data_IF_697974254881
#
_entry.id   IF_697974254881
#
_cell.length_a   1.000
_cell.length_b   1.000
_cell.length_c   1.000
_cell.angle_alpha   90.00
_cell.angle_beta   90.00
_cell.angle_gamma   90.00
#
_symmetry.space_group_name_H-M   'P 1'
#
loop_
_entity.id
_entity.type
_entity.pdbx_description
1 polymer ?
#
# COMPACT_ATOMS: atom_id res chain seq x y z
N UNK A 1 -43.49 -5.82 24.16
CA UNK A 1 -42.41 -5.35 23.76
C UNK A 1 -41.59 -4.43 24.34
N UNK A 2 -40.46 -5.31 24.95
CA UNK A 2 -39.43 -4.26 25.49
C UNK A 2 -38.66 -3.43 24.49
N UNK A 3 -38.21 -2.35 24.33
CA UNK A 3 -38.22 -1.92 23.70
C UNK A 3 -36.76 -2.02 23.59
N UNK A 4 -35.90 -1.72 24.95
CA UNK A 4 -34.81 -2.29 24.85
C UNK A 4 -33.69 -3.56 24.50
N UNK A 5 -34.61 -4.41 24.47
CA UNK A 5 -34.75 -5.87 24.00
C UNK A 5 -33.96 -5.90 22.41
N UNK A 6 -35.06 -4.90 21.42
CA UNK A 6 -34.98 -4.42 20.22
C UNK A 6 -34.11 -3.91 20.32
N UNK A 7 -33.55 -3.20 20.50
CA UNK A 7 -32.23 -1.98 19.91
C UNK A 7 -31.33 -3.06 20.64
N UNK A 8 -31.14 -4.26 21.03
CA UNK A 8 -29.51 -4.58 21.55
C UNK A 8 -29.37 -5.93 20.04
N UNK A 9 -31.07 -6.35 19.62
CA UNK A 9 -30.97 -7.51 18.49
C UNK A 9 -30.51 -6.66 17.55
N UNK A 10 -30.86 -5.14 17.38
CA UNK A 10 -30.54 -4.72 16.28
C UNK A 10 -28.98 -4.39 16.32
N UNK A 11 -28.45 -3.80 17.55
CA UNK A 11 -26.60 -3.69 17.12
C UNK A 11 -26.29 -4.94 16.84
N UNK A 12 -26.58 -6.41 17.47
CA UNK A 12 -25.98 -7.06 17.26
C UNK A 12 -26.43 -7.75 15.67
N UNK A 13 -27.26 -7.97 15.32
CA UNK A 13 -27.15 -7.98 13.81
C UNK A 13 -26.07 -6.83 13.18
N UNK A 14 -26.05 -5.40 13.23
CA UNK A 14 -25.18 -4.41 12.58
C UNK A 14 -23.94 -5.13 12.47
N UNK A 15 -23.37 -5.95 14.00
CA UNK A 15 -21.84 -6.49 13.82
C UNK A 15 -21.85 -7.64 12.94
N UNK A 16 -22.41 -8.45 12.44
CA UNK A 16 -22.57 -9.41 11.83
C UNK A 16 -22.56 -9.42 10.25
N UNK A 17 -22.78 -8.00 9.50
CA UNK A 17 -22.56 -7.78 8.37
C UNK A 17 -21.36 -6.90 8.10
N UNK A 18 -20.59 -7.27 8.17
CA UNK A 18 -19.52 -6.09 7.35
C UNK A 18 -19.28 -5.08 6.73
N UNK A 19 -20.28 -5.40 5.59
CA UNK A 19 -20.48 -4.63 4.42
C UNK A 19 -21.41 -3.10 4.75
N UNK A 20 -21.48 -2.96 5.79
CA UNK A 20 -22.74 -1.58 6.42
C UNK A 20 -22.04 -1.06 7.94
N UNK A 21 -20.81 -1.56 8.13
CA UNK A 21 -20.29 -0.54 9.18
C UNK A 21 -19.61 0.34 9.18
N UNK A 22 -19.46 1.00 8.46
CA UNK A 22 -18.38 2.55 7.99
C UNK A 22 -18.93 3.62 9.08
N UNK A 23 -18.16 4.00 9.70
CA UNK A 23 -18.86 5.25 10.63
C UNK A 23 -19.71 5.47 11.72
N UNK A 24 -19.16 4.97 13.06
CA UNK A 24 -19.76 4.92 14.03
C UNK A 24 -18.35 6.13 15.03
N UNK A 25 -18.30 6.91 14.80
CA UNK A 25 -17.10 8.07 15.71
C UNK A 25 -17.84 8.33 17.09
N UNK A 26 -17.28 7.90 18.09
CA UNK A 26 -17.87 8.34 19.48
C UNK A 26 -16.31 9.14 20.03
N UNK A 27 -16.30 10.30 19.83
CA UNK A 27 -15.53 11.24 20.26
C UNK A 27 -15.68 11.40 21.93
N UNK A 28 -14.51 11.57 22.45
CA UNK A 28 -13.83 12.20 23.97
C UNK A 28 -12.37 12.22 24.11
N UNK A 29 -11.95 13.24 24.00
CA UNK A 29 -10.93 13.58 25.07
C UNK A 29 -10.30 15.36 24.58
N UNK A 30 -10.88 16.28 25.27
CA UNK A 30 -10.18 17.59 25.12
C UNK A 30 -9.56 18.81 24.24
N UNK A 31 -10.39 19.37 24.13
CA UNK A 31 -9.75 20.74 23.35
C UNK A 31 -8.32 21.52 24.59
N UNK A 32 -7.93 21.88 23.46
CA UNK A 32 -6.83 22.95 23.61
C UNK A 32 -5.43 23.05 24.02
N UNK A 33 -4.66 23.60 22.68
CA UNK A 33 -3.75 24.79 22.72
C UNK A 33 -3.75 25.72 21.26
N UNK A 34 -3.67 26.58 21.52
CA UNK A 34 -3.44 27.88 20.68
C UNK A 34 -2.43 27.32 19.70
N UNK A 35 -3.10 28.13 18.38
CA UNK A 35 -1.95 28.40 16.81
C UNK A 35 -1.74 29.55 17.56
N UNK A 36 -0.20 29.63 17.02
CA UNK A 36 0.37 30.65 16.15
C UNK A 36 1.01 30.41 14.72
N UNK A 37 0.92 31.20 13.81
CA UNK A 37 1.58 30.41 12.66
C UNK A 37 3.08 31.13 12.62
N UNK A 38 4.05 29.76 11.87
CA UNK A 38 5.20 30.54 11.05
C UNK A 38 5.17 30.70 9.75
N UNK A 39 4.72 32.11 9.29
CA UNK A 39 5.16 32.68 8.12
C UNK A 39 6.45 32.66 7.69
N UNK A 40 7.05 32.41 6.95
CA UNK A 40 8.64 32.38 6.60
C UNK A 40 8.63 32.89 5.11
N UNK A 41 8.37 33.79 4.33
CA UNK A 41 8.64 34.54 3.27
C UNK A 41 9.81 34.39 3.16
N UNK A 42 10.93 34.00 2.04
CA UNK A 42 12.19 34.85 2.04
C UNK A 42 12.30 34.47 0.73
N UNK A 43 11.70 35.75 -0.32
CA UNK A 43 12.42 35.83 -1.52
C UNK A 43 14.00 36.10 -1.78
N UNK A 44 14.46 35.19 -2.40
CA UNK A 44 15.67 35.23 -3.20
C UNK A 44 15.66 35.17 -4.83
N UNK A 45 15.34 35.94 -5.66
CA UNK A 45 15.72 35.96 -6.88
C UNK A 45 16.90 36.25 -7.39
N UNK A 46 17.48 35.64 -8.27
CA UNK A 46 18.83 36.11 -8.40
C UNK A 46 18.69 35.41 -9.79
N UNK A 47 17.94 36.15 -11.26
CA UNK A 47 18.19 35.42 -12.20
C UNK A 47 19.59 36.23 -13.19
N UNK A 48 20.59 35.01 -13.54
CA UNK A 48 21.63 35.72 -14.71
C UNK A 48 21.09 34.68 -15.46
N UNK A 49 21.37 35.53 -17.21
CA UNK A 49 21.17 34.66 -18.30
C UNK A 49 22.31 34.27 -18.85
N UNK A 50 22.25 32.99 -20.12
CA UNK A 50 22.71 33.52 -21.15
C UNK A 50 23.27 32.24 -21.75
N UNK A 51 22.63 31.86 -23.16
CA UNK A 51 23.80 31.25 -24.06
C UNK A 51 24.20 30.07 -24.62
N UNK A 52 23.77 29.04 -24.99
CA UNK A 52 23.27 28.67 -26.41
C UNK A 52 24.69 28.11 -26.99
N UNK A 53 24.73 26.49 -27.69
CA UNK A 53 25.20 26.52 -28.90
C UNK A 53 24.52 24.96 -29.18
N UNK A 54 23.61 24.73 -29.76
CA UNK A 54 24.03 23.65 -31.34
C UNK A 54 24.49 22.67 -30.76
N UNK A 55 23.90 21.55 -31.94
CA UNK A 55 23.64 21.28 -32.62
C UNK A 55 23.55 19.76 -33.13
N UNK A 56 22.36 18.86 -34.25
CA UNK A 56 22.20 17.80 -34.82
C UNK A 56 21.04 16.96 -34.21
N UNK A 57 20.83 16.27 -35.38
CA UNK A 57 18.88 15.88 -35.76
C UNK A 57 19.20 14.13 -36.28
N UNK A 58 18.42 13.60 -36.31
CA UNK A 58 17.93 12.33 -37.06
C UNK A 58 18.42 10.89 -36.54
N UNK A 59 17.16 9.89 -36.55
CA UNK A 59 16.23 9.56 -37.42
C UNK A 59 15.96 8.36 -36.80
N UNK A 60 14.30 8.31 -37.29
CA UNK A 60 13.69 7.02 -37.45
C UNK A 60 13.50 5.74 -36.46
N UNK A 61 12.33 5.54 -35.99
CA UNK A 61 10.82 4.99 -36.48
C UNK A 61 11.13 3.15 -36.16
N UNK A 62 10.45 2.90 -35.39
CA UNK A 62 9.06 1.98 -35.94
C UNK A 62 8.84 0.89 -35.52
N UNK A 63 7.44 0.70 -34.48
CA UNK A 63 6.45 0.39 -34.12
C UNK A 63 6.25 -1.36 -35.00
N UNK A 64 5.72 -2.41 -35.22
CA UNK A 64 5.22 -3.46 -35.10
C UNK A 64 5.15 -4.83 -33.61
N UNK A 65 4.13 -4.87 -33.27
CA UNK A 65 3.55 -5.28 -33.43
C UNK A 65 2.98 -7.29 -33.56
N UNK A 66 2.81 -7.67 -32.47
CA UNK A 66 2.06 -9.20 -32.64
C UNK A 66 1.49 -9.33 -31.48
N UNK A 67 -0.07 -9.39 -31.76
CA UNK A 67 -0.98 -9.45 -30.73
C UNK A 67 -2.05 -10.72 -30.57
N UNK A 68 -2.06 -11.05 -29.51
CA UNK A 68 -3.46 -12.15 -29.33
C UNK A 68 -3.10 -13.73 -29.36
N UNK A 69 -3.85 -13.97 -27.92
CA UNK A 69 -4.53 -15.22 -27.51
C UNK A 69 -4.13 -15.99 -26.90
N UNK A 70 -4.27 -15.90 -25.45
CA UNK A 70 -5.53 -16.93 -25.07
C UNK A 70 -5.57 -16.31 -23.59
N UNK A 71 -6.61 -15.63 -23.75
CA UNK A 71 -7.74 -15.78 -22.37
C UNK A 71 -7.91 -17.11 -22.23
N UNK A 72 -7.46 -17.60 -20.82
CA UNK A 72 -7.92 -18.65 -20.15
C UNK A 72 -8.44 -18.33 -19.02
N UNK A 73 -9.70 -18.50 -18.31
CA UNK A 73 -10.67 -18.42 -17.40
C UNK A 73 -9.86 -19.56 -16.26
N UNK A 74 -9.15 -19.66 -15.54
CA UNK A 74 -8.59 -20.32 -14.36
C UNK A 74 -10.03 -19.72 -13.92
N UNK A 75 -10.84 -21.21 -13.38
CA UNK A 75 -11.47 -21.86 -12.19
C UNK A 75 -10.29 -21.07 -10.94
N UNK A 76 -11.44 -19.91 -10.23
CA UNK A 76 -10.83 -19.23 -8.95
C UNK A 76 -10.74 -20.51 -8.44
N UNK A 77 -9.09 -20.85 -8.26
CA UNK A 77 -8.63 -21.75 -6.92
C UNK A 77 -8.27 -20.34 -5.63
N UNK A 78 -9.36 -20.17 -5.19
CA UNK A 78 -9.45 -19.25 -4.11
C UNK A 78 -8.55 -19.12 -3.23
N UNK A 79 -7.28 -18.79 -3.11
CA UNK A 79 -5.85 -18.98 -2.00
C UNK A 79 -6.77 -18.75 -0.68
N UNK A 80 -6.90 -19.44 0.15
CA UNK A 80 -7.75 -19.72 1.41
C UNK A 80 -6.90 -19.15 2.36
N UNK A 81 -7.09 -17.99 3.21
CA UNK A 81 -6.40 -17.57 3.85
C UNK A 81 -7.29 -17.57 5.10
N UNK A 82 -6.16 -17.60 6.18
CA UNK A 82 -6.76 -17.62 8.21
C UNK A 82 -5.91 -16.53 8.35
N UNK A 83 -7.12 -15.48 9.51
CA UNK A 83 -6.82 -14.30 9.97
C UNK A 83 -5.67 -15.05 11.33
N UNK A 84 -5.25 -15.66 11.63
CA UNK A 84 -4.70 -16.18 12.81
C UNK A 84 -3.06 -16.54 11.93
N UNK A 85 -2.93 -16.72 10.73
CA UNK A 85 -1.66 -17.00 10.39
C UNK A 85 -1.23 -16.42 9.67
N UNK A 86 0.54 -16.11 9.36
CA UNK A 86 1.37 -14.92 8.67
C UNK A 86 1.26 -15.62 7.47
N UNK A 87 1.40 -14.31 6.53
CA UNK A 87 1.94 -15.19 4.88
C UNK A 87 2.74 -14.01 4.38
N UNK A 88 3.31 -14.42 3.09
CA UNK A 88 4.47 -13.68 2.78
C UNK A 88 4.57 -13.59 1.16
N UNK A 89 3.40 -14.98 0.60
CA UNK A 89 3.55 -15.00 -1.20
C UNK A 89 3.00 -13.91 -1.47
N UNK A 90 2.95 -13.19 -2.46
CA UNK A 90 2.19 -12.18 -3.09
C UNK A 90 0.46 -12.68 -3.39
N UNK A 91 0.30 -13.91 -3.62
CA UNK A 91 -1.20 -14.58 -3.89
C UNK A 91 -1.64 -14.79 -2.38
N UNK A 92 -1.21 -15.18 -1.47
CA UNK A 92 -1.57 -15.07 -0.25
C UNK A 92 -2.01 -13.78 0.45
N UNK A 93 -1.14 -13.13 0.21
CA UNK A 93 -0.66 -11.71 1.41
C UNK A 93 -2.00 -10.92 0.37
N UNK A 94 -1.97 -10.82 -1.02
CA UNK A 94 -3.27 -10.44 -1.77
C UNK A 94 -5.04 -10.75 -1.28
N UNK A 95 -4.88 -12.37 -1.17
CA UNK A 95 -5.82 -12.91 -0.53
C UNK A 95 -6.50 -12.33 0.91
N UNK A 96 -5.51 -12.22 1.74
CA UNK A 96 -5.86 -11.61 2.93
C UNK A 96 -5.47 -10.59 3.18
N UNK A 97 -5.56 -9.27 2.13
CA UNK A 97 -5.82 -8.05 2.67
C UNK A 97 -7.25 -7.91 1.72
N UNK A 98 -7.76 -8.43 0.72
CA UNK A 98 -8.83 -8.45 0.24
C UNK A 98 -10.06 -9.17 1.25
N UNK A 99 -9.72 -9.99 1.58
CA UNK A 99 -10.67 -10.85 3.24
C UNK A 99 -10.35 -10.20 4.04
N UNK A 100 -9.57 -9.35 4.52
CA UNK A 100 -9.58 -8.81 5.75
C UNK A 100 -9.28 -7.16 6.12
N UNK A 101 -9.07 -6.53 5.18
CA UNK A 101 -9.08 -5.43 4.49
C UNK A 101 -7.53 -4.52 5.41
N UNK A 102 -6.66 -5.53 6.08
CA UNK A 102 -5.69 -5.38 6.61
C UNK A 102 -4.62 -6.15 6.12
N UNK A 103 -2.94 -5.91 6.96
CA UNK A 103 -2.06 -6.79 6.71
C UNK A 103 -2.10 -8.06 7.46
N UNK A 104 -1.10 -8.89 7.09
CA UNK A 104 -1.30 -10.35 8.01
C UNK A 104 -0.15 -9.78 9.40
N UNK A 105 -0.21 -9.62 10.25
CA UNK A 105 0.18 -10.01 11.60
C UNK A 105 2.18 -10.18 11.90
N UNK A 106 2.64 -10.48 10.80
CA UNK A 106 3.98 -10.27 10.58
C UNK A 106 4.58 -9.34 9.67
N UNK A 107 4.03 -8.22 9.36
CA UNK A 107 4.04 -7.11 9.20
C UNK A 107 4.20 -6.01 9.73
N UNK A 108 5.43 -5.01 10.14
CA UNK A 108 5.73 -3.67 10.73
C UNK A 108 5.78 -2.62 9.54
N UNK A 109 5.57 -1.42 9.54
CA UNK A 109 5.95 -0.49 8.97
C UNK A 109 7.23 0.19 9.24
N UNK A 110 7.69 0.54 8.01
CA UNK A 110 8.93 1.26 8.29
C UNK A 110 9.69 1.95 9.56
N UNK A 111 8.45 2.59 10.30
CA UNK A 111 8.91 3.84 11.34
C UNK A 111 8.94 2.73 12.77
N UNK A 112 8.00 1.85 12.74
CA UNK A 112 8.36 0.54 13.33
C UNK A 112 9.56 -0.20 13.69
N UNK A 113 9.79 -0.89 12.29
CA UNK A 113 11.20 -1.57 12.30
C UNK A 113 12.15 -0.48 12.80
N UNK A 114 12.51 0.43 12.65
CA UNK A 114 13.33 1.55 12.47
C UNK A 114 13.34 1.86 14.32
N UNK A 115 12.27 1.83 14.57
CA UNK A 115 12.24 2.04 16.58
C UNK A 115 12.67 0.95 17.29
N UNK A 116 12.61 -0.14 16.15
CA UNK A 116 13.79 -1.67 17.01
C UNK A 116 14.81 -1.68 16.36
N UNK A 117 15.48 -0.40 16.27
CA UNK A 117 17.18 -0.79 15.64
C UNK A 117 16.88 -1.28 14.39
N UNK A 118 16.02 -1.04 13.09
CA UNK A 118 16.44 -1.88 11.80
C UNK A 118 17.06 -0.69 10.98
N UNK A 119 18.35 -1.06 10.33
CA UNK A 119 19.04 0.21 9.44
C UNK A 119 19.33 -0.97 8.14
N UNK A 120 18.01 -0.06 7.43
CA UNK A 120 18.08 -0.92 5.55
C UNK A 120 19.27 -1.16 4.81
N UNK A 121 20.34 -0.31 5.56
CA UNK A 121 21.85 -0.31 4.71
C UNK A 121 22.43 -1.34 5.45
N UNK A 122 22.07 -2.45 6.27
CA UNK A 122 23.60 -3.15 7.41
C UNK A 122 21.92 -4.37 6.70
N UNK A 123 20.70 -4.41 6.52
CA UNK A 123 19.61 -6.15 5.99
C UNK A 123 19.96 -6.45 7.28
N UNK A 124 19.60 -5.98 8.55
CA UNK A 124 19.15 -6.34 10.02
C UNK A 124 17.80 -6.82 10.39
N UNK A 125 16.59 -6.60 9.49
CA UNK A 125 15.54 -6.62 10.04
C UNK A 125 15.45 -7.45 10.66
N UNK A 126 15.49 -9.03 10.15
CA UNK A 126 15.32 -10.18 11.35
C UNK A 126 16.22 -10.31 12.74
N UNK A 127 16.81 -9.15 12.66
CA UNK A 127 18.06 -9.29 14.09
C UNK A 127 17.32 -8.62 15.23
N UNK A 128 16.57 -7.60 14.56
CA UNK A 128 15.62 -6.93 15.36
C UNK A 128 14.08 -7.29 15.51
N UNK A 129 13.63 -7.91 14.61
CA UNK A 129 12.25 -8.23 14.40
C UNK A 129 12.23 -9.66 13.84
N UNK A 130 12.65 -10.61 14.40
CA UNK A 130 12.49 -12.32 13.82
C UNK A 130 11.14 -12.76 12.81
N UNK A 131 11.19 -12.82 11.63
CA UNK A 131 10.03 -13.28 10.99
C UNK A 131 8.98 -12.54 10.26
N UNK A 132 9.32 -10.51 10.81
CA UNK A 132 8.59 -10.15 9.94
C UNK A 132 8.81 -9.79 8.85
N UNK A 133 8.14 -8.85 8.11
CA UNK A 133 8.22 -7.86 6.79
C UNK A 133 7.77 -6.55 6.88
N UNK A 134 8.80 -5.76 6.16
CA UNK A 134 8.13 -4.10 5.97
C UNK A 134 6.35 -4.09 5.23
N UNK A 135 6.06 -3.62 5.92
CA UNK A 135 4.74 -2.93 5.13
C UNK A 135 3.71 -1.86 5.76
N UNK A 136 2.48 -1.52 5.16
CA UNK A 136 1.39 -0.36 5.67
C UNK A 136 1.99 0.51 4.99
N UNK A 137 3.23 1.18 5.04
CA UNK A 137 3.54 2.75 4.75
C UNK A 137 2.64 3.18 3.13
N UNK A 138 2.81 4.54 3.41
CA UNK A 138 2.48 5.21 1.63
C UNK A 138 2.98 4.86 0.51
N UNK A 139 2.36 4.62 -0.42
CA UNK A 139 2.91 4.29 -1.67
C UNK A 139 2.30 5.52 -2.72
N UNK A 140 2.99 6.22 -3.23
CA UNK A 140 3.11 7.40 -3.69
C UNK A 140 2.43 7.59 -5.10
N UNK A 141 2.77 6.62 -5.84
CA UNK A 141 2.15 6.71 -7.41
C UNK A 141 2.74 7.79 -7.94
N UNK A 142 4.15 7.96 -7.81
CA UNK A 142 4.34 9.22 -8.25
C UNK A 142 4.54 9.09 -9.92
N UNK A 143 4.97 8.06 -10.33
CA UNK A 143 4.80 7.64 -11.98
C UNK A 143 3.45 7.74 -12.75
N UNK A 144 2.16 7.43 -11.69
CA UNK A 144 1.02 7.04 -12.41
C UNK A 144 1.00 6.00 -13.44
N UNK A 145 1.00 4.83 -12.68
CA UNK A 145 1.03 3.81 -13.08
C UNK A 145 -0.61 2.78 -12.49
N UNK A 146 -0.62 3.17 -11.78
CA UNK A 146 -2.00 2.89 -11.19
C UNK A 146 -2.63 4.63 -11.31
N UNK A 147 -4.27 3.77 -10.58
CA UNK A 147 -5.38 5.14 -11.10
C UNK A 147 -4.52 6.06 -10.11
N UNK A 148 -5.64 7.03 -10.34
CA UNK A 148 -5.16 8.19 -9.42
C UNK A 148 -6.08 8.79 -8.46
N UNK A 149 -6.83 8.23 -8.24
CA UNK A 149 -8.11 8.29 -7.24
C UNK A 149 -7.81 7.29 -5.78
N UNK A 150 -6.97 6.76 -5.69
CA UNK A 150 -6.73 5.91 -4.57
C UNK A 150 -5.83 6.40 -4.05
N UNK A 151 -6.19 5.72 -2.06
CA UNK A 151 -5.23 5.94 -1.48
C UNK A 151 -4.27 4.48 -1.28
N UNK A 152 -2.79 4.53 -1.65
CA UNK A 152 -2.53 3.18 -1.66
C UNK A 152 -1.24 2.81 -0.86
N UNK A 153 -0.88 1.81 -0.58
CA UNK A 153 0.05 1.37 0.65
C UNK A 153 1.05 0.42 0.07
N UNK A 154 2.17 0.29 0.55
CA UNK A 154 2.67 -0.75 0.11
C UNK A 154 3.46 -2.41 0.66
N UNK A 155 3.09 -3.02 0.19
CA UNK A 155 3.90 -4.38 1.62
C UNK A 155 5.15 -5.25 0.61
N UNK A 156 6.27 -5.43 1.43
CA UNK A 156 7.18 -6.87 1.11
C UNK A 156 6.70 -8.12 1.11
N UNK A 157 6.84 -8.95 -0.41
CA UNK A 157 6.38 -9.80 -0.28
C UNK A 157 7.53 -10.72 -0.69
N UNK A 158 7.53 -12.36 -0.33
CA UNK A 158 8.53 -13.24 -0.95
C UNK A 158 10.01 -12.73 0.39
N UNK A 159 9.61 -12.25 1.26
CA UNK A 159 10.79 -11.65 2.11
C UNK A 159 11.10 -13.24 3.10
N UNK A 160 12.40 -13.25 3.10
CA UNK A 160 13.66 -14.24 3.93
C UNK A 160 14.15 -13.97 4.62
N UNK A 161 14.56 -12.74 4.87
CA UNK A 161 15.34 -11.94 5.86
C UNK A 161 16.72 -11.43 4.93
N UNK A 162 17.65 -10.96 6.19
CA UNK A 162 18.43 -10.13 5.15
C UNK A 162 18.28 -8.35 4.62
N UNK A 163 18.60 -8.14 2.87
CA UNK A 163 18.42 -7.66 2.29
C UNK A 163 16.49 -7.69 1.43
N UNK A 164 15.90 -6.49 1.63
CA UNK A 164 14.84 -6.49 0.77
C UNK A 164 14.48 -6.70 -0.52
N UNK A 165 14.18 -7.24 -0.34
CA UNK A 165 14.17 -7.45 -2.35
C UNK A 165 12.84 -6.67 -3.17
N UNK A 166 12.84 -6.72 -4.76
CA UNK A 166 12.31 -6.06 -5.13
C UNK A 166 10.69 -5.98 -5.22
N UNK A 167 9.91 -7.42 -5.06
CA UNK A 167 8.94 -7.45 -4.82
C UNK A 167 7.84 -7.07 -3.93
N UNK A 168 6.66 -6.36 -4.64
CA UNK A 168 5.53 -5.73 -3.70
C UNK A 168 4.14 -6.36 -3.92
N UNK A 169 3.49 -5.96 -2.75
CA UNK A 169 1.93 -5.68 -3.05
C UNK A 169 1.55 -4.27 -2.58
N UNK A 170 1.01 -3.30 -3.68
CA UNK A 170 0.51 -2.37 -3.76
C UNK A 170 -1.18 -2.62 -3.09
N UNK A 171 -2.00 -1.85 -2.54
CA UNK A 171 -3.29 -1.89 -2.05
C UNK A 171 -3.78 -0.64 -1.36
N UNK A 172 -5.04 -0.30 -2.03
CA UNK A 172 -5.91 0.81 -1.54
C UNK A 172 -7.08 0.19 -0.67
N UNK A 173 -7.62 0.99 0.07
CA UNK A 173 -8.87 1.29 0.98
C UNK A 173 -10.19 1.03 0.36
N UNK A 174 -10.19 0.66 -1.25
CA UNK A 174 -11.40 0.62 -1.79
C UNK A 174 -11.36 -0.69 -2.46
N UNK A 175 -10.17 -1.65 -2.78
CA UNK A 175 -10.03 -2.89 -2.73
C UNK A 175 -8.78 -3.64 -3.90
N UNK A 176 -8.50 -2.50 -4.28
CA UNK A 176 -7.43 -2.46 -5.34
C UNK A 176 -5.99 -3.13 -5.11
N UNK A 177 -5.94 -4.10 -5.70
CA UNK A 177 -4.97 -4.95 -5.20
C UNK A 177 -3.54 -4.90 -6.54
N UNK A 178 -2.30 -5.00 -6.33
CA UNK A 178 -1.60 -5.14 -7.45
C UNK A 178 -0.23 -5.81 -7.08
N UNK A 179 0.68 -6.21 -7.94
CA UNK A 179 1.60 -6.82 -7.62
C UNK A 179 2.92 -6.58 -8.94
N UNK A 180 3.97 -5.85 -8.11
CA UNK A 180 4.95 -5.87 -8.88
C UNK A 180 6.50 -6.76 -8.44
N UNK A 181 6.99 -7.44 -9.60
CA UNK A 181 8.22 -8.32 -9.21
C UNK A 181 9.71 -7.50 -9.52
N UNK A 182 9.49 -6.34 -9.97
CA UNK A 182 10.71 -5.48 -10.93
C UNK A 182 10.81 -4.22 -10.68
N UNK A 183 10.63 -3.89 -9.07
CA UNK A 183 10.71 -2.41 -7.91
C UNK A 183 9.73 -1.36 -8.59
N UNK A 184 8.79 -1.48 -8.89
CA UNK A 184 7.81 -0.95 -9.37
C UNK A 184 8.18 -0.65 -10.87
N UNK A 185 8.66 -1.40 -11.76
CA UNK A 185 8.50 -0.29 -12.88
C UNK A 185 7.13 -0.58 -13.70
N UNK A 186 6.51 -2.24 -13.18
CA UNK A 186 5.67 -2.37 -13.82
C UNK A 186 4.32 -3.13 -13.25
N UNK A 187 3.45 -3.51 -13.04
CA UNK A 187 1.91 -4.04 -12.06
C UNK A 187 1.44 -4.82 -12.50
N UNK A 188 1.15 -5.85 -12.02
CA UNK A 188 0.15 -6.63 -12.42
C UNK A 188 -1.10 -6.82 -11.40
N UNK A 189 -2.28 -6.46 -11.79
CA UNK A 189 -3.28 -6.25 -11.19
C UNK A 189 -4.05 -7.68 -10.63
N UNK A 190 -4.19 -7.95 -9.26
CA UNK A 190 -4.30 -9.54 -8.91
C UNK A 190 -6.11 -8.75 -8.17
N UNK A 191 -6.79 -8.32 -7.82
CA UNK A 191 -8.21 -7.87 -7.01
C UNK A 191 -8.69 -6.53 -7.67
#
# INVERSE_FOLDING_TARGET
MNPQKNQLEAIQQLIKNPKSVIGIILAALAVYVSQEPWNMDDQNNNQSDQAQVADSESDSSTTSESATESAQATDEDTVQVAEDRTYTSPEEVAAYIDQYDTLPENYITKSEAEDLGWESSDGNLWEVAEGMSIGGDYFGNYEGLLPEEDDYREADVNYDGGFRGAERIIYSDDGDIYYTDDHYESFQQLY
#
